data_IF_178169242888
#
_entry.id   IF_178169242888
#
_cell.length_a   1.000
_cell.length_b   1.000
_cell.length_c   1.000
_cell.angle_alpha   90.00
_cell.angle_beta   90.00
_cell.angle_gamma   90.00
#
_symmetry.space_group_name_H-M   'P 1'
#
loop_
_entity.id
_entity.type
_entity.pdbx_description
1 polymer ?
#
# COMPACT_ATOMS: atom_id res chain seq x y z
N UNK A 1 -1.77 -17.50 15.23
CA UNK A 1 -0.47 -18.33 15.12
C UNK A 1 0.58 -17.15 14.63
N UNK A 2 2.02 -17.92 15.62
CA UNK A 2 3.21 -17.02 15.22
C UNK A 2 3.57 -16.63 14.14
N UNK A 3 3.61 -17.36 13.36
CA UNK A 3 3.73 -17.66 11.90
C UNK A 3 2.81 -16.39 11.19
N UNK A 4 1.69 -15.88 11.47
CA UNK A 4 1.41 -15.09 11.16
C UNK A 4 1.76 -13.53 11.34
N UNK A 5 2.49 -13.41 12.16
CA UNK A 5 3.12 -12.33 12.90
C UNK A 5 4.70 -11.84 12.64
N UNK A 6 5.45 -13.36 11.67
CA UNK A 6 6.49 -13.31 10.83
C UNK A 6 6.25 -12.83 9.27
N UNK A 7 7.21 -11.47 9.14
CA UNK A 7 6.92 -10.69 7.69
C UNK A 7 7.20 -11.74 6.89
N UNK A 8 8.88 -12.87 6.99
CA UNK A 8 9.03 -13.32 6.10
C UNK A 8 8.65 -14.47 5.57
N UNK A 9 7.63 -15.25 6.75
CA UNK A 9 6.75 -15.91 6.70
C UNK A 9 5.50 -15.53 5.94
N UNK A 10 4.73 -14.60 6.05
CA UNK A 10 3.75 -13.96 5.19
C UNK A 10 3.96 -13.12 4.08
N UNK A 11 5.58 -12.29 3.66
CA UNK A 11 6.33 -12.24 2.24
C UNK A 11 5.89 -13.63 1.40
N UNK A 12 6.48 -14.60 1.71
CA UNK A 12 6.62 -15.64 1.10
C UNK A 12 5.10 -16.66 0.64
N UNK A 13 4.08 -16.44 1.72
CA UNK A 13 2.62 -16.04 0.88
C UNK A 13 2.03 -15.77 0.55
N UNK A 14 2.21 -14.32 0.15
CA UNK A 14 2.35 -13.13 -0.33
C UNK A 14 2.50 -13.60 -1.96
N UNK A 15 3.61 -13.71 -2.07
CA UNK A 15 4.26 -14.00 -3.28
C UNK A 15 3.43 -15.72 -3.92
N UNK A 16 3.02 -16.62 -3.24
CA UNK A 16 1.67 -17.78 -3.74
C UNK A 16 0.40 -17.26 -4.20
N UNK A 17 -0.05 -16.46 -2.77
CA UNK A 17 -1.64 -15.68 -2.75
C UNK A 17 -1.44 -15.00 -2.13
N UNK A 18 -1.76 -13.78 -3.46
CA UNK A 18 -2.16 -12.09 -2.23
C UNK A 18 -2.97 -12.24 -1.36
N UNK A 19 -4.06 -13.71 -1.33
CA UNK A 19 -5.57 -13.30 -0.90
C UNK A 19 -4.96 -14.06 0.74
N UNK A 20 -4.02 -14.58 1.14
CA UNK A 20 -2.98 -14.93 2.34
C UNK A 20 -3.26 -13.94 3.60
N UNK A 21 -2.72 -12.89 2.47
CA UNK A 21 -2.68 -11.28 3.66
C UNK A 21 -4.07 -11.23 4.42
N UNK A 22 -5.22 -11.78 4.18
CA UNK A 22 -6.43 -12.10 5.42
C UNK A 22 -6.28 -12.28 6.74
N UNK A 23 -5.13 -13.41 6.06
CA UNK A 23 -4.84 -14.17 7.39
C UNK A 23 -3.71 -12.95 8.46
N UNK A 24 -2.85 -12.40 7.80
CA UNK A 24 -1.88 -11.73 8.42
C UNK A 24 -2.57 -10.85 9.76
N UNK A 25 -1.48 -10.96 10.70
CA UNK A 25 -1.74 -10.09 11.79
C UNK A 25 -1.88 -8.46 11.89
N UNK A 26 -2.54 -7.61 12.09
CA UNK A 26 -2.87 -6.58 12.27
C UNK A 26 -1.89 -5.88 11.98
N UNK A 27 -0.69 -5.75 13.18
CA UNK A 27 0.39 -4.90 13.51
C UNK A 27 1.22 -5.37 12.00
N UNK A 28 1.24 -6.27 10.96
CA UNK A 28 1.74 -6.26 10.03
C UNK A 28 1.14 -5.45 8.51
N UNK A 29 -0.42 -5.95 8.76
CA UNK A 29 -1.44 -5.20 7.74
C UNK A 29 -1.04 -3.23 7.94
N UNK A 30 -0.92 -2.89 9.17
CA UNK A 30 -0.19 -1.77 9.68
C UNK A 30 1.06 -1.26 10.05
N UNK A 31 1.90 -2.32 9.17
CA UNK A 31 3.71 -1.67 9.26
C UNK A 31 3.44 -1.28 8.11
N UNK A 32 4.01 0.07 7.83
CA UNK A 32 4.49 0.33 6.13
C UNK A 32 5.61 0.01 5.25
N UNK A 33 6.63 -0.83 6.18
CA UNK A 33 7.67 -1.55 5.39
C UNK A 33 6.86 -2.96 5.28
N UNK A 34 6.72 -3.73 5.99
CA UNK A 34 5.68 -4.86 5.31
C UNK A 34 5.19 -4.45 3.89
N UNK A 35 4.05 -3.56 4.15
CA UNK A 35 2.63 -3.60 3.01
C UNK A 35 3.36 -2.84 1.90
N UNK A 36 4.73 -2.28 2.28
CA UNK A 36 5.35 -1.74 0.79
C UNK A 36 6.28 -2.99 0.36
N UNK A 37 6.54 -3.49 1.10
CA UNK A 37 7.47 -5.20 0.43
C UNK A 37 6.67 -5.88 0.19
N UNK A 38 4.64 -6.43 0.53
CA UNK A 38 3.74 -6.47 -0.10
C UNK A 38 3.38 -6.08 -1.59
N UNK A 39 3.41 -4.41 -1.77
CA UNK A 39 3.06 -4.13 -2.84
C UNK A 39 3.95 -4.15 -3.63
N UNK A 40 5.41 -4.30 -3.56
CA UNK A 40 6.29 -4.49 -4.43
C UNK A 40 5.72 -5.56 -5.57
N UNK A 41 5.66 -7.10 -4.33
CA UNK A 41 5.12 -8.34 -5.09
C UNK A 41 3.76 -7.85 -5.51
N UNK A 42 2.43 -7.38 -5.40
CA UNK A 42 1.13 -7.48 -5.96
C UNK A 42 0.49 -6.25 -5.20
N UNK A 43 0.29 -4.98 -5.97
CA UNK A 43 -0.43 -4.08 -5.41
C UNK A 43 -1.82 -4.31 -4.49
N UNK A 44 -2.41 -5.18 -5.18
CA UNK A 44 -3.50 -5.58 -4.41
C UNK A 44 -3.67 -5.90 -3.55
N UNK A 45 -1.94 -6.10 -2.49
CA UNK A 45 -1.76 -6.14 -1.38
C UNK A 45 -2.18 -4.88 -0.60
N UNK A 46 -2.82 -3.89 -0.88
CA UNK A 46 -3.61 -2.70 -0.88
C UNK A 46 -4.74 -2.26 -0.20
N UNK A 47 -5.54 -3.58 -0.78
CA UNK A 47 -6.22 -3.79 -0.26
C UNK A 47 -6.41 -4.75 1.44
N UNK A 48 -5.92 -4.98 1.61
CA UNK A 48 -5.28 -5.15 3.17
C UNK A 48 -4.71 -4.65 4.13
N UNK A 49 -4.45 -3.54 3.24
CA UNK A 49 -3.15 -2.17 4.52
C UNK A 49 -4.33 -1.66 5.44
N UNK A 50 -3.84 -1.59 6.76
CA UNK A 50 -4.73 -0.83 7.41
C UNK A 50 -5.58 0.38 7.24
N UNK A 51 -6.26 0.98 7.60
CA UNK A 51 -6.99 2.02 7.16
C UNK A 51 -6.10 3.00 7.49
N UNK A 52 -4.93 3.17 8.54
CA UNK A 52 -4.55 4.12 8.71
C UNK A 52 -3.34 4.50 8.06
N UNK A 53 -2.83 3.53 7.63
CA UNK A 53 -1.76 3.57 5.99
C UNK A 53 -2.13 4.14 4.80
N UNK A 54 -4.00 4.06 4.40
CA UNK A 54 -4.49 4.64 3.45
C UNK A 54 -4.41 6.00 3.65
N UNK A 55 -4.64 6.19 4.75
CA UNK A 55 -4.69 7.43 5.47
C UNK A 55 -3.40 8.07 5.42
N UNK A 56 -2.34 7.66 5.26
CA UNK A 56 -0.74 7.81 5.62
C UNK A 56 -0.24 8.47 4.41
N UNK A 57 -0.17 9.40 4.24
CA UNK A 57 0.63 10.55 3.13
C UNK A 57 1.83 10.18 2.69
N UNK A 58 2.55 9.93 3.39
CA UNK A 58 4.10 9.10 2.86
C UNK A 58 3.97 8.04 2.30
N UNK A 59 3.29 6.98 2.80
CA UNK A 59 2.95 5.42 3.00
C UNK A 59 2.52 5.77 1.34
N UNK A 60 1.78 6.40 1.42
CA UNK A 60 0.84 6.41 -0.41
C UNK A 60 1.77 7.06 -1.16
N UNK A 61 2.18 8.01 -1.48
CA UNK A 61 3.48 7.98 -2.23
C UNK A 61 4.31 7.11 -2.36
N UNK A 62 4.96 6.69 -1.27
CA UNK A 62 5.68 5.20 -1.36
C UNK A 62 5.59 4.31 -2.33
N UNK A 63 3.91 4.11 -1.68
CA UNK A 63 3.56 3.04 -3.04
C UNK A 63 3.09 3.62 -4.59
N UNK A 64 2.79 4.39 -4.69
CA UNK A 64 3.34 5.21 -6.07
C UNK A 64 3.70 5.42 -6.88
N UNK A 65 5.16 5.26 -5.56
CA UNK A 65 6.47 5.30 -6.80
C UNK A 65 6.64 3.67 -7.23
N UNK A 66 6.20 2.67 -6.48
CA UNK A 66 6.24 0.97 -7.16
C UNK A 66 5.22 1.36 -8.29
N UNK A 67 4.02 1.86 -8.08
CA UNK A 67 2.92 1.81 -8.98
C UNK A 67 1.75 3.04 -8.70
N UNK A 68 1.40 3.77 -9.66
CA UNK A 68 0.84 4.74 -9.63
C UNK A 68 -0.60 4.50 -9.62
N UNK A 69 -0.95 3.34 -9.93
CA UNK A 69 -2.45 2.97 -9.58
C UNK A 69 -2.74 2.84 -7.97
N UNK A 70 -1.43 2.31 -7.13
CA UNK A 70 -1.56 2.59 -5.53
C UNK A 70 -2.52 3.57 -5.32
N UNK A 71 -2.46 5.18 -5.92
CA UNK A 71 -3.61 6.34 -5.53
C UNK A 71 -4.67 6.21 -5.48
N UNK A 72 -5.22 4.96 -6.21
CA UNK A 72 -6.37 4.91 -6.21
C UNK A 72 -7.38 4.03 -4.96
N UNK A 73 -6.19 3.44 -3.73
CA UNK A 73 -6.40 2.63 -3.05
C UNK A 73 -6.15 3.72 -1.57
N UNK A 74 -5.64 4.51 -2.07
CA UNK A 74 -5.79 5.97 -0.82
C UNK A 74 -6.88 6.36 -0.30
N UNK A 75 -6.92 6.67 1.04
CA UNK A 75 -8.09 7.05 1.38
C UNK A 75 -9.01 8.39 0.89
N UNK A 76 -10.20 8.84 0.30
CA UNK A 76 -10.58 9.75 -0.10
C UNK A 76 -9.86 11.32 0.46
N UNK A 77 -10.39 11.36 1.94
CA UNK A 77 -9.90 12.48 2.60
C UNK A 77 -8.15 12.69 1.72
N UNK A 78 -7.47 11.86 1.34
CA UNK A 78 -6.36 12.17 0.75
C UNK A 78 -6.21 12.48 0.04
N UNK A 79 -6.98 11.81 -1.20
CA UNK A 79 -6.85 11.67 -3.05
C UNK A 79 -7.60 13.85 -2.65
N UNK A 80 -8.54 13.88 -2.43
CA UNK A 80 -9.17 15.37 -2.42
C UNK A 80 -8.25 16.66 -1.84
N UNK A 81 -6.81 16.09 -1.30
CA UNK A 81 -5.98 17.22 -1.16
C UNK A 81 -5.36 17.72 -1.95
N UNK A 82 -5.37 18.87 -2.99
CA UNK A 82 -4.51 19.19 -4.04
C UNK A 82 -3.18 19.12 -3.65
N UNK A 83 -2.50 19.47 -2.26
CA UNK A 83 -1.28 19.23 -1.89
C UNK A 83 -0.52 17.78 -2.39
N UNK A 84 -1.32 16.64 -1.93
CA UNK A 84 -1.03 15.42 -2.30
C UNK A 84 -1.06 15.08 -3.48
N UNK A 85 -1.96 15.30 -4.45
CA UNK A 85 -1.88 14.67 -5.70
C UNK A 85 -0.93 15.34 -6.29
N UNK A 86 -0.31 17.07 -5.62
CA UNK A 86 0.31 17.73 -6.53
C UNK A 86 1.90 17.02 -6.28
N UNK A 87 1.83 16.46 -4.55
CA UNK A 87 3.17 15.52 -4.73
C UNK A 87 3.42 14.58 -5.41
N UNK A 88 2.35 13.88 -5.51
CA UNK A 88 2.56 12.25 -5.80
C UNK A 88 2.57 12.83 -7.68
N UNK A 89 2.27 13.87 -8.38
CA UNK A 89 2.34 13.95 -9.47
C UNK A 89 3.94 14.72 -9.91
N UNK A 90 4.50 15.37 -8.95
CA UNK A 90 5.54 15.67 -8.97
C UNK A 90 6.50 14.45 -8.65
N UNK A 91 6.49 13.80 -8.12
CA UNK A 91 7.36 12.72 -7.40
C UNK A 91 7.61 11.55 -8.76
N UNK A 92 6.03 11.47 -9.57
CA UNK A 92 6.34 10.20 -10.59
C UNK A 92 4.98 11.03 -11.69
N UNK A 93 5.53 11.71 -12.70
CA UNK A 93 4.26 12.38 -13.67
C UNK A 93 2.99 11.25 -14.28
N UNK A 94 3.84 10.25 -14.12
CA UNK A 94 2.68 9.01 -14.64
C UNK A 94 1.21 8.87 -13.64
N UNK A 95 1.49 9.39 -12.50
CA UNK A 95 0.46 9.37 -11.50
C UNK A 95 -0.77 10.23 -11.79
N UNK A 96 -0.65 11.31 -12.89
CA UNK A 96 -2.06 12.14 -13.02
C UNK A 96 -2.66 11.30 -13.59
N UNK A 97 -2.75 9.74 -14.34
CA UNK A 97 -3.79 8.95 -15.08
C UNK A 97 -4.27 7.96 -13.81
N UNK A 98 -4.05 8.16 -13.02
CA UNK A 98 -4.57 7.27 -11.70
C UNK A 98 -5.12 8.39 -10.72
N UNK A 99 -5.23 9.00 -10.82
CA UNK A 99 -5.94 10.51 -9.86
C UNK A 99 -6.55 11.16 -10.39
N UNK A 100 -7.07 11.63 -12.03
CA UNK A 100 -7.97 11.99 -12.74
C UNK A 100 -9.00 10.78 -13.08
#
# INVERSE_FOLDING_TARGET
>A
SELLKDPDFMLAAVAQDIMLLIHAADELKGDPKFMLMAVKEDLRALTFAAPKLKKDQEFMLAAAQINTIALSFADPELTEKREFILAAVKANPQAVKSVV
#
